data_IF_925281709252
#
_entry.id   IF_925281709252
#
_cell.length_a   1.000
_cell.length_b   1.000
_cell.length_c   1.000
_cell.angle_alpha   90.00
_cell.angle_beta   90.00
_cell.angle_gamma   90.00
#
_symmetry.space_group_name_H-M   'P 1'
#
loop_
_entity.id
_entity.type
_entity.pdbx_description
1 polymer ?
#
# COMPACT_ATOMS: atom_id res chain seq x y z
N UNK A 1 24.79 -14.08 -9.90
CA UNK A 1 25.65 -13.99 -11.10
C UNK A 1 25.24 -14.94 -11.94
N UNK A 2 24.32 -14.17 -12.70
CA UNK A 2 23.85 -14.62 -13.86
C UNK A 2 24.41 -15.15 -15.22
N UNK A 3 25.94 -15.29 -14.84
CA UNK A 3 26.99 -15.65 -16.01
C UNK A 3 26.52 -14.84 -16.92
N UNK A 4 26.04 -14.18 -17.22
CA UNK A 4 25.58 -13.00 -18.55
C UNK A 4 26.54 -11.78 -18.67
N UNK A 5 27.41 -11.36 -19.73
CA UNK A 5 28.34 -10.10 -19.82
C UNK A 5 27.81 -9.05 -19.34
N UNK A 6 28.04 -7.68 -19.81
CA UNK A 6 27.75 -6.86 -19.54
C UNK A 6 27.00 -6.54 -20.89
N UNK A 7 28.19 -6.62 -21.74
CA UNK A 7 27.78 -6.54 -23.36
C UNK A 7 26.75 -7.09 -23.76
N UNK A 8 25.95 -8.61 -23.39
CA UNK A 8 24.68 -9.24 -23.51
C UNK A 8 23.56 -8.61 -23.10
N UNK A 9 24.02 -7.46 -22.10
CA UNK A 9 22.70 -7.12 -21.30
C UNK A 9 22.73 -5.98 -22.38
N UNK A 10 23.16 -5.27 -22.56
CA UNK A 10 23.16 -4.04 -23.88
C UNK A 10 22.75 -4.34 -25.07
N UNK A 11 22.56 -5.89 -25.47
CA UNK A 11 21.51 -6.40 -26.46
C UNK A 11 20.63 -5.86 -26.31
N UNK A 12 19.54 -6.48 -25.61
CA UNK A 12 18.75 -6.38 -24.96
C UNK A 12 18.02 -4.86 -24.02
N UNK A 13 18.69 -4.12 -23.76
CA UNK A 13 18.35 -3.10 -22.56
C UNK A 13 19.05 -1.92 -23.64
N UNK A 14 18.39 -0.98 -23.89
CA UNK A 14 18.95 0.68 -24.65
C UNK A 14 19.83 1.06 -23.58
N UNK A 15 19.82 1.12 -21.99
CA UNK A 15 20.73 1.60 -21.00
C UNK A 15 20.24 0.76 -19.36
N UNK A 16 20.63 1.43 -18.30
CA UNK A 16 20.67 1.04 -17.49
C UNK A 16 18.83 1.37 -16.89
N UNK A 17 18.47 2.75 -17.23
CA UNK A 17 17.38 2.66 -16.89
C UNK A 17 16.26 1.86 -17.62
N UNK A 18 16.32 1.81 -18.74
CA UNK A 18 15.53 1.00 -19.00
C UNK A 18 15.72 -0.49 -19.00
N UNK A 19 16.62 -1.13 -18.63
CA UNK A 19 16.32 -2.39 -17.67
C UNK A 19 15.85 -2.63 -16.07
N UNK A 20 16.01 -0.85 -15.49
CA UNK A 20 15.65 -0.98 -14.39
C UNK A 20 14.13 -1.21 -14.45
N UNK A 21 13.92 -0.13 -16.00
CA UNK A 21 11.87 0.13 -16.04
C UNK A 21 11.62 -1.29 -16.25
N UNK A 22 11.84 -2.04 -17.15
CA UNK A 22 11.42 -3.12 -17.46
C UNK A 22 11.31 -4.52 -16.52
N UNK A 23 12.41 -4.20 -15.46
CA UNK A 23 11.93 -5.35 -14.14
C UNK A 23 11.08 -4.59 -13.11
N UNK A 24 10.97 -3.21 -12.45
CA UNK A 24 10.19 -3.13 -11.86
C UNK A 24 9.15 -2.32 -11.91
N UNK A 25 8.26 -1.86 -13.54
CA UNK A 25 7.24 -1.42 -13.92
C UNK A 25 6.24 -2.41 -13.58
N UNK A 26 6.29 -4.03 -14.09
CA UNK A 26 5.18 -4.49 -14.68
C UNK A 26 4.79 -5.04 -12.98
N UNK A 27 5.81 -4.87 -12.06
CA UNK A 27 5.30 -5.39 -10.88
C UNK A 27 4.47 -4.51 -10.02
N UNK A 28 5.27 -3.01 -10.08
CA UNK A 28 4.62 -1.30 -9.39
C UNK A 28 3.22 -1.57 -10.10
N UNK A 29 3.09 -1.89 -11.49
CA UNK A 29 1.60 -1.68 -12.03
C UNK A 29 0.46 -2.37 -11.64
N UNK A 30 1.19 -3.75 -11.48
CA UNK A 30 0.13 -4.49 -11.25
C UNK A 30 -0.52 -4.33 -9.28
N UNK A 31 0.35 -3.86 -8.72
CA UNK A 31 0.23 -3.72 -7.23
C UNK A 31 -0.68 -2.69 -7.45
N UNK A 32 -0.24 -1.39 -7.71
CA UNK A 32 -1.43 -0.27 -7.94
C UNK A 32 -2.72 -0.44 -8.59
N UNK A 33 -2.59 -1.00 -9.61
CA UNK A 33 -3.90 -1.59 -10.22
C UNK A 33 -5.08 -2.13 -9.24
N UNK A 34 -4.18 -3.32 -8.34
CA UNK A 34 -4.59 -4.36 -7.30
C UNK A 34 -5.30 -3.51 -6.23
N UNK A 35 -4.19 -2.19 -5.64
CA UNK A 35 -4.91 -1.33 -4.72
C UNK A 35 -6.00 -0.53 -4.84
N UNK A 36 -5.92 -0.29 -6.13
CA UNK A 36 -7.16 0.77 -6.73
C UNK A 36 -8.27 0.47 -6.57
N UNK A 37 -8.25 -0.89 -7.43
CA UNK A 37 -9.02 -1.74 -7.86
C UNK A 37 -10.28 -2.37 -6.73
N UNK A 38 -9.42 -2.53 -5.34
CA UNK A 38 -10.04 -3.11 -4.09
C UNK A 38 -10.32 -1.33 -3.66
N UNK A 39 -9.89 -0.30 -3.57
CA UNK A 39 -10.12 0.72 -3.09
C UNK A 39 -11.79 1.23 -3.44
N UNK A 40 -11.97 0.73 -4.69
CA UNK A 40 -13.08 1.49 -5.19
C UNK A 40 -13.91 0.39 -5.06
N UNK A 41 -14.10 -1.08 -5.09
CA UNK A 41 -14.90 -2.05 -4.79
C UNK A 41 -15.30 -1.39 -3.09
N UNK A 42 -14.78 -1.31 -2.78
CA UNK A 42 -15.19 -0.37 -1.29
C UNK A 42 -15.60 0.63 -0.70
N UNK A 43 -15.65 1.35 -1.53
CA UNK A 43 -16.04 2.84 -2.01
C UNK A 43 -17.31 2.69 -2.67
N UNK A 44 -18.06 1.81 -3.36
CA UNK A 44 -18.86 1.02 -4.11
C UNK A 44 -19.84 0.82 -2.79
N UNK A 45 -19.09 -0.05 -2.33
CA UNK A 45 -20.61 -0.78 -1.37
C UNK A 45 -20.75 0.17 -0.34
N UNK A 46 -20.27 0.97 0.40
CA UNK A 46 -20.23 2.22 1.37
C UNK A 46 -21.53 2.90 0.75
N UNK A 47 -21.19 3.61 -0.94
CA UNK A 47 -22.12 4.10 -1.60
C UNK A 47 -23.69 3.49 -1.60
N UNK A 48 -23.37 2.31 -1.35
CA UNK A 48 -24.57 1.20 -1.44
C UNK A 48 -25.43 1.09 -0.71
N UNK A 49 -24.27 1.71 0.20
CA UNK A 49 -25.22 1.20 1.73
C UNK A 49 -25.48 0.07 2.42
N UNK A 50 -24.29 -1.26 1.54
CA UNK A 50 -24.11 -2.29 2.42
C UNK A 50 -23.63 -2.26 3.35
N UNK A 51 -23.67 -2.38 4.48
CA UNK A 51 -22.91 -2.74 6.01
C UNK A 51 -22.10 -3.75 5.96
N UNK A 52 -21.28 -4.48 5.75
CA UNK A 52 -20.74 -5.64 6.27
C UNK A 52 -20.05 -5.71 7.84
N UNK A 53 -20.94 -6.19 8.53
CA UNK A 53 -20.90 -6.98 9.87
C UNK A 53 -19.29 -7.71 10.23
N UNK A 54 -18.86 -7.55 9.40
CA UNK A 54 -17.31 -8.42 9.14
C UNK A 54 -16.46 -6.95 8.73
N UNK A 55 -16.50 -5.68 8.96
CA UNK A 55 -15.13 -4.82 8.68
C UNK A 55 -13.94 -5.54 9.20
N UNK A 56 -14.00 -5.66 10.40
CA UNK A 56 -12.36 -5.97 10.80
C UNK A 56 -11.84 -7.39 9.93
N UNK A 57 -12.44 -8.14 9.99
CA UNK A 57 -12.21 -9.45 9.01
C UNK A 57 -12.03 -9.45 7.84
N UNK A 58 -12.58 -8.15 7.13
CA UNK A 58 -12.52 -7.95 5.64
C UNK A 58 -10.82 -7.35 5.58
N UNK A 59 -10.95 -6.25 6.29
CA UNK A 59 -9.08 -5.34 6.01
C UNK A 59 -8.75 -6.49 6.74
N UNK A 60 -8.33 -7.54 7.58
CA UNK A 60 -7.40 -8.71 8.00
C UNK A 60 -6.88 -9.62 6.61
N UNK A 61 -7.95 -9.65 5.92
CA UNK A 61 -8.14 -10.74 4.86
C UNK A 61 -7.69 -9.99 3.58
N UNK A 62 -7.73 -8.42 3.35
CA UNK A 62 -7.53 -8.20 2.30
C UNK A 62 -6.30 -7.53 2.45
N UNK A 63 -5.46 -7.02 3.93
CA UNK A 63 -4.52 -6.71 4.12
C UNK A 63 -3.49 -8.25 3.75
N UNK A 64 -3.74 -9.51 4.40
CA UNK A 64 -3.22 -10.63 3.74
C UNK A 64 -3.08 -10.49 2.30
N UNK A 65 -3.91 -10.39 1.64
CA UNK A 65 -3.53 -10.81 0.13
C UNK A 65 -2.73 -9.44 -0.35
N UNK A 66 -2.71 -8.28 -0.17
CA UNK A 66 -1.97 -7.31 -0.27
C UNK A 66 -0.80 -7.81 -0.20
N UNK A 67 -0.29 -8.32 1.34
CA UNK A 67 0.80 -8.75 1.41
C UNK A 67 1.32 -10.13 0.89
N UNK A 68 0.39 -11.02 0.79
CA UNK A 68 0.87 -12.17 -0.62
C UNK A 68 0.90 -11.96 -1.73
N UNK A 69 0.78 -10.75 -2.65
CA UNK A 69 1.26 -10.18 -3.52
C UNK A 69 2.48 -9.64 -3.68
N UNK A 70 2.99 -8.52 -2.53
CA UNK A 70 4.01 -7.96 -2.44
C UNK A 70 5.19 -9.23 -2.02
N UNK A 71 4.97 -10.56 -1.41
CA UNK A 71 5.74 -11.15 -1.55
C UNK A 71 6.36 -12.22 -2.39
N UNK A 72 5.21 -12.22 -3.62
CA UNK A 72 5.60 -13.45 -4.57
C UNK A 72 6.15 -12.72 -5.84
N UNK A 73 6.59 -10.99 -5.08
CA UNK A 73 7.93 -10.40 -5.73
C UNK A 73 8.38 -9.27 -4.97
N UNK A 74 9.00 -10.12 -4.02
CA UNK A 74 9.71 -9.46 -3.03
C UNK A 74 10.97 -9.17 -3.07
N UNK A 75 12.17 -9.45 -3.95
CA UNK A 75 13.21 -8.61 -4.68
C UNK A 75 12.61 -7.27 -5.27
N UNK A 76 11.97 -7.61 -6.34
CA UNK A 76 11.61 -6.52 -7.77
C UNK A 76 11.25 -5.38 -6.31
N UNK A 77 10.35 -5.33 -5.51
CA UNK A 77 9.60 -4.57 -4.74
C UNK A 77 11.33 -3.88 -3.87
N UNK A 78 12.05 -4.61 -3.19
CA UNK A 78 12.74 -4.74 -2.15
C UNK A 78 13.69 -3.70 -3.54
N UNK A 79 14.31 -4.37 -4.48
CA UNK A 79 15.34 -3.33 -5.13
C UNK A 79 14.37 -1.97 -5.58
N UNK A 80 13.32 -1.90 -5.64
CA UNK A 80 12.52 -0.38 -6.61
C UNK A 80 12.20 0.46 -5.06
N UNK A 81 12.60 -0.31 -3.60
CA UNK A 81 12.26 0.33 -2.82
C UNK A 81 13.74 1.27 -2.41
N UNK A 82 14.72 0.21 -2.28
CA UNK A 82 16.23 0.46 -1.88
C UNK A 82 17.22 0.51 -2.67
N UNK A 83 16.99 0.27 -4.36
CA UNK A 83 17.95 1.16 -5.44
C UNK A 83 17.08 1.55 -6.13
N UNK A 84 16.17 2.44 -6.18
CA UNK A 84 15.52 3.36 -7.34
C UNK A 84 16.21 4.84 -7.40
N UNK A 85 17.22 5.27 -6.06
CA UNK A 85 17.89 6.55 -6.43
C UNK A 85 18.09 6.89 -7.47
N UNK A 86 17.98 8.28 -8.12
CA UNK A 86 18.53 8.71 -9.15
C UNK A 86 17.47 8.16 -10.50
N UNK A 87 16.94 6.92 -10.74
CA UNK A 87 15.71 6.72 -11.40
C UNK A 87 14.62 7.19 -11.48
N UNK A 88 13.42 7.24 -12.39
CA UNK A 88 12.12 7.73 -11.78
C UNK A 88 11.54 7.20 -11.20
N UNK A 89 11.63 5.98 -10.65
CA UNK A 89 10.98 5.11 -9.65
C UNK A 89 11.39 5.47 -7.96
N UNK A 90 12.21 6.60 -8.08
CA UNK A 90 12.70 7.22 -6.56
C UNK A 90 11.60 7.70 -5.91
N UNK A 91 10.67 8.07 -6.33
CA UNK A 91 9.44 8.15 -5.46
C UNK A 91 8.43 7.13 -5.15
N UNK A 92 8.51 5.59 -6.24
CA UNK A 92 7.33 5.42 -5.82
C UNK A 92 7.02 4.62 -5.26
N UNK A 93 7.32 4.70 -3.66
CA UNK A 93 6.26 4.45 -2.97
C UNK A 93 5.31 5.84 -2.64
N UNK A 94 5.61 7.22 -2.64
CA UNK A 94 4.36 8.19 -2.61
C UNK A 94 3.65 7.81 -3.62
N UNK A 95 3.75 7.61 -5.03
CA UNK A 95 2.92 6.94 -5.30
C UNK A 95 1.74 6.22 -4.67
N UNK A 96 1.82 5.10 -4.06
CA UNK A 96 0.99 4.43 -3.12
C UNK A 96 0.52 5.44 -2.28
N UNK A 97 1.12 6.08 -1.22
CA UNK A 97 0.61 7.26 -0.06
C UNK A 97 -0.39 7.78 -1.03
N UNK A 98 0.09 8.64 -2.23
CA UNK A 98 -1.35 9.41 -2.91
C UNK A 98 -2.81 8.12 -3.44
N UNK A 99 -2.34 6.97 -3.44
CA UNK A 99 -3.43 6.66 -3.81
C UNK A 99 -4.36 6.05 -2.31
N UNK A 100 -3.74 5.28 -1.35
CA UNK A 100 -3.70 5.61 0.08
C UNK A 100 -4.81 6.90 0.76
N UNK A 101 -4.38 7.58 0.18
CA UNK A 101 -4.57 9.32 0.99
C UNK A 101 -6.13 9.65 0.07
N UNK A 102 -5.80 9.88 -1.13
CA UNK A 102 -7.61 9.89 -2.02
C UNK A 102 -8.77 8.60 -1.42
N UNK A 103 -8.35 7.51 -0.62
CA UNK A 103 -9.10 6.60 -0.04
C UNK A 103 -9.39 6.94 1.22
N UNK A 104 -8.71 7.60 1.98
CA UNK A 104 -8.94 7.30 3.19
C UNK A 104 -9.28 9.19 3.41
N UNK A 105 -9.64 9.96 2.49
CA UNK A 105 -10.39 10.85 2.28
C UNK A 105 -11.26 11.09 2.27
N UNK A 106 -11.78 10.01 1.34
CA UNK A 106 -13.59 9.10 1.26
C UNK A 106 -14.09 8.89 2.44
N UNK A 107 -12.90 7.53 3.16
CA UNK A 107 -13.62 7.22 4.07
C UNK A 107 -13.64 8.23 5.07
N UNK A 108 -12.53 9.35 5.60
CA UNK A 108 -13.34 9.95 6.78
C UNK A 108 -14.04 10.79 6.53
N UNK A 109 -14.23 11.51 4.94
CA UNK A 109 -14.92 12.40 5.34
C UNK A 109 -16.74 11.22 5.60
N UNK A 110 -17.10 10.66 4.93
CA UNK A 110 -18.26 9.43 5.08
C UNK A 110 -18.11 9.49 6.88
N UNK A 111 -17.35 8.78 7.46
CA UNK A 111 -17.29 8.87 8.60
C UNK A 111 -17.35 9.75 9.28
N UNK A 112 -16.85 11.29 9.34
CA UNK A 112 -16.98 12.49 10.22
C UNK A 112 -18.31 12.97 10.12
N UNK A 113 -19.06 12.58 8.69
CA UNK A 113 -20.51 13.36 8.88
C UNK A 113 -21.72 12.13 9.32
N UNK A 114 -21.39 10.95 9.26
CA UNK A 114 -22.05 9.91 10.06
C UNK A 114 -22.09 9.95 11.64
N UNK A 115 -21.52 10.33 12.24
CA UNK A 115 -20.67 10.45 13.47
C UNK A 115 -21.19 11.94 14.07
N UNK A 116 -21.16 12.62 13.46
CA UNK A 116 -21.74 13.93 13.47
C UNK A 116 -20.63 15.02 14.61
N UNK A 117 -18.86 14.52 13.69
CA UNK A 117 -17.56 15.41 14.54
C UNK A 117 -17.69 16.25 13.07
N UNK A 118 -16.49 17.18 13.98
CA UNK A 118 -15.94 18.04 12.53
C UNK A 118 -14.91 17.20 11.67
N UNK A 119 -14.37 17.51 10.64
CA UNK A 119 -13.90 17.19 9.13
C UNK A 119 -12.33 16.93 9.66
N UNK A 120 -12.00 15.75 9.85
CA UNK A 120 -10.28 15.72 9.81
C UNK A 120 -9.64 15.90 9.15
N UNK A 121 -8.16 16.90 8.94
CA UNK A 121 -8.04 17.98 8.33
C UNK A 121 -6.77 17.17 7.25
N UNK A 122 -6.92 17.77 6.09
CA UNK A 122 -6.32 16.80 4.89
C UNK A 122 -4.56 16.57 5.65
N UNK A 123 -3.97 17.43 5.92
CA UNK A 123 -2.48 17.28 7.19
C UNK A 123 -2.04 15.65 7.33
N UNK A 124 -3.58 15.56 8.57
CA UNK A 124 -3.82 14.91 8.96
C UNK A 124 -4.04 13.14 8.25
N UNK A 125 -5.00 13.42 7.47
CA UNK A 125 -4.93 12.54 6.23
C UNK A 125 -3.71 11.97 5.99
N UNK A 126 -2.82 12.84 5.13
CA UNK A 126 -1.66 12.36 4.42
C UNK A 126 -0.57 11.94 5.69
N UNK A 127 -0.57 12.17 6.99
CA UNK A 127 0.01 11.35 7.44
C UNK A 127 -0.30 10.12 7.91
N UNK A 128 -1.49 10.18 8.09
CA UNK A 128 -2.04 8.52 7.99
C UNK A 128 -1.85 7.67 7.08
N UNK A 129 -2.27 8.05 5.34
CA UNK A 129 -1.60 7.88 4.59
C UNK A 129 0.25 6.94 4.82
N UNK A 130 0.44 7.91 5.00
CA UNK A 130 2.01 7.95 5.16
C UNK A 130 2.43 6.40 6.04
N UNK A 131 1.87 6.46 7.65
CA UNK A 131 2.16 5.52 8.44
C UNK A 131 1.17 3.98 7.81
N UNK A 132 0.37 4.34 6.96
CA UNK A 132 -0.41 2.72 6.34
C UNK A 132 0.62 2.06 5.34
N UNK A 133 1.41 3.13 4.56
CA UNK A 133 2.26 2.73 3.45
C UNK A 133 3.77 2.11 4.09
N UNK A 134 4.14 2.98 5.17
CA UNK A 134 5.31 2.62 5.48
C UNK A 134 5.57 0.88 6.59
N UNK A 135 4.22 0.75 7.15
CA UNK A 135 4.06 -0.92 7.61
C UNK A 135 4.83 -1.73 6.57
N UNK A 136 3.88 -1.43 5.08
CA UNK A 136 4.59 -2.44 4.12
C UNK A 136 5.97 -2.51 3.87
N UNK A 137 6.40 -1.17 3.68
CA UNK A 137 7.82 -0.84 3.51
C UNK A 137 8.51 -1.40 4.40
N UNK A 138 8.03 -0.91 5.74
CA UNK A 138 8.83 -1.68 6.60
C UNK A 138 9.22 -3.23 6.42
N UNK A 139 8.31 -3.55 6.26
CA UNK A 139 7.78 -4.95 6.55
C UNK A 139 8.95 -6.38 5.47
N UNK A 140 8.67 -5.15 4.31
CA UNK A 140 9.33 -5.53 2.98
C UNK A 140 11.30 -5.92 3.61
N UNK A 141 11.38 -5.06 4.13
CA UNK A 141 13.05 -4.27 4.12
C UNK A 141 13.26 -5.42 5.29
N UNK A 142 12.81 -5.89 6.29
CA UNK A 142 13.13 -6.41 7.63
C UNK A 142 12.48 -7.44 7.82
N UNK A 143 11.70 -8.17 7.17
CA UNK A 143 11.23 -9.02 7.09
C UNK A 143 10.94 -9.95 6.26
N UNK A 144 12.03 -11.00 5.87
CA UNK A 144 12.16 -11.55 4.37
C UNK A 144 11.24 -12.72 4.31
N UNK A 145 10.56 -13.44 5.38
CA UNK A 145 9.59 -14.45 5.20
C UNK A 145 8.12 -14.22 5.81
N UNK A 146 7.28 -14.14 4.30
CA UNK A 146 5.85 -13.95 4.49
C UNK A 146 4.95 -14.49 5.53
N UNK A 147 5.28 -15.65 5.90
CA UNK A 147 4.74 -16.57 6.64
C UNK A 147 5.01 -15.26 8.31
N UNK A 148 5.92 -15.19 9.06
CA UNK A 148 6.35 -14.14 9.91
C UNK A 148 5.60 -12.93 9.48
N UNK A 149 5.71 -12.52 8.85
CA UNK A 149 5.30 -11.22 8.24
C UNK A 149 3.84 -11.31 8.46
N UNK A 150 2.91 -12.08 7.82
CA UNK A 150 1.57 -12.69 8.03
C UNK A 150 1.09 -12.60 9.65
N UNK A 151 1.71 -13.43 10.46
CA UNK A 151 1.84 -13.60 11.86
C UNK A 151 1.75 -12.03 12.44
N UNK A 152 2.41 -11.54 12.03
CA UNK A 152 2.22 -9.95 12.65
C UNK A 152 1.75 -8.41 12.17
N UNK A 153 1.33 -8.91 10.89
CA UNK A 153 0.19 -7.96 10.17
C UNK A 153 -1.44 -8.01 10.99
N UNK A 154 -1.89 -9.59 11.65
CA UNK A 154 -3.12 -8.72 12.30
C UNK A 154 -3.11 -7.68 13.26
N UNK A 155 -1.95 -8.16 13.82
CA UNK A 155 -1.85 -6.93 15.54
C UNK A 155 -1.51 -5.70 15.04
N UNK A 156 -0.74 -5.29 13.71
CA UNK A 156 -0.96 -3.76 13.32
C UNK A 156 -2.06 -3.58 12.54
N UNK A 157 -2.51 -4.61 11.93
CA UNK A 157 -4.20 -3.85 11.47
C UNK A 157 -5.00 -3.32 12.38
N UNK A 158 -5.10 -4.10 13.79
CA UNK A 158 -6.17 -4.24 14.47
C UNK A 158 -5.54 -2.72 15.11
N UNK A 159 -4.77 -2.61 15.63
CA UNK A 159 -3.79 -1.77 15.98
C UNK A 159 -3.96 -0.06 15.45
N UNK A 160 -3.83 -0.04 13.62
CA UNK A 160 -4.46 0.68 12.87
C UNK A 160 -6.09 1.16 12.77
N UNK A 161 -6.35 -0.09 12.43
CA UNK A 161 -7.64 0.34 12.71
C UNK A 161 -8.80 1.04 13.93
N UNK A 162 -8.24 0.56 14.71
CA UNK A 162 -8.58 1.18 16.75
C UNK A 162 -8.10 2.37 16.55
N UNK A 163 -7.18 2.72 15.84
CA UNK A 163 -6.93 4.14 16.17
C UNK A 163 -7.76 5.33 15.09
N UNK A 164 -7.53 4.52 14.01
CA UNK A 164 -8.63 5.17 12.95
C UNK A 164 -9.92 5.24 13.17
N UNK A 165 -10.60 3.87 14.24
CA UNK A 165 -11.75 4.34 14.44
C UNK A 165 -11.67 5.69 16.01
N UNK A 166 -10.77 5.37 16.46
CA UNK A 166 -10.98 6.53 17.30
C UNK A 166 -10.78 8.00 17.06
N UNK A 167 -11.14 8.70 15.85
CA UNK A 167 -11.19 9.68 15.24
C UNK A 167 -12.45 10.27 15.02
N UNK A 168 -13.15 9.36 15.07
CA UNK A 168 -14.70 9.98 14.64
C UNK A 168 -15.91 9.64 16.58
N UNK A 169 -15.32 9.03 17.01
CA UNK A 169 -15.60 9.13 18.56
C UNK A 169 -16.01 10.58 19.13
N UNK A 170 -17.01 10.76 19.78
CA UNK A 170 -17.36 12.63 20.20
C UNK A 170 -16.47 11.97 21.30
N UNK A 171 -15.35 13.10 21.39
CA UNK A 171 -14.63 13.95 22.63
C UNK A 171 -15.88 13.89 23.47
N UNK A 172 -16.05 13.76 25.00
CA UNK A 172 -16.58 13.84 25.95
C UNK A 172 -16.27 15.02 26.85
#
# INVERSE_FOLDING_TARGET
NAGVTTGALYFFFQDKEDLFTQLVEPTLQKLREYIRQHFQAEQEMIISGVQNETEDADDIRMTRQILHAMYQNYDILLLAITRSQGSKYEYCVDEFVAIAEQHYRFLADGMAARAGVERIDDYTIHWIAHMQIDVFVHMLQHEPSEEKAQQHIEKIVSYLVSGWMSLFKKRR
#
